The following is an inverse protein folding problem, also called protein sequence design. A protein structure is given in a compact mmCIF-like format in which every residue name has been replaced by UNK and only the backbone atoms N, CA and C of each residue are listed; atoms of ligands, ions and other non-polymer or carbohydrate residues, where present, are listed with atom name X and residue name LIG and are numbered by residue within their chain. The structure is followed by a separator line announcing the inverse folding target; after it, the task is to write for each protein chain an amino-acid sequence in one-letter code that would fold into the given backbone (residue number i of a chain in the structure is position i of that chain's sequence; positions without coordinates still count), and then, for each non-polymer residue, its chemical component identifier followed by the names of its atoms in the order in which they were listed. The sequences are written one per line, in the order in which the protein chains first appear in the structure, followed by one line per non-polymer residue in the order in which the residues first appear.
data_IF_395947144222
#
_entry.id   IF_395947144222
#
_cell.length_a   1.000
_cell.length_b   1.000
_cell.length_c   1.000
_cell.angle_alpha   90.00
_cell.angle_beta   90.00
_cell.angle_gamma   90.00
#
_symmetry.space_group_name_H-M   'P 1'
#
loop_
_entity.id
_entity.type
_entity.pdbx_description
1 polymer ?
#
# COMPACT_ATOMS: atom_id res chain seq x y z
N UNK A 1 6.59 4.98 2.23
CA UNK A 1 7.71 5.49 2.26
C UNK A 1 8.57 6.54 2.85
N UNK A 2 7.67 7.94 3.09
CA UNK A 2 8.54 9.04 3.49
C UNK A 2 9.39 8.64 4.90
N UNK A 3 7.79 8.11 5.95
CA UNK A 3 8.38 7.90 7.23
C UNK A 3 9.79 6.87 6.72
N UNK A 4 9.59 5.71 6.60
CA UNK A 4 10.69 4.47 6.38
C UNK A 4 12.21 5.27 6.24
N UNK A 5 11.76 6.32 5.05
CA UNK A 5 12.97 6.52 4.16
C UNK A 5 13.92 7.39 5.06
N UNK A 6 12.79 8.73 6.04
CA UNK A 6 13.34 9.09 6.76
C UNK A 6 14.16 8.38 7.91
N UNK A 7 13.29 7.66 8.25
CA UNK A 7 14.00 6.76 9.51
C UNK A 7 15.33 5.83 9.40
N UNK A 8 15.33 5.56 8.15
CA UNK A 8 16.91 5.25 7.14
C UNK A 8 17.88 5.83 7.65
N UNK A 9 17.44 7.26 6.68
CA UNK A 9 18.59 8.16 7.24
C UNK A 9 19.26 8.74 8.36
N UNK A 10 18.22 8.31 9.29
CA UNK A 10 18.45 8.85 10.91
C UNK A 10 18.85 7.42 11.21
N UNK A 11 19.22 6.09 11.03
CA UNK A 11 19.79 5.15 11.60
C UNK A 11 18.65 4.43 12.32
N UNK A 12 17.30 4.52 12.02
CA UNK A 12 16.04 4.21 13.11
C UNK A 12 15.57 3.05 11.80
N UNK A 13 15.72 1.79 12.08
CA UNK A 13 15.31 0.28 11.81
C UNK A 13 13.79 0.24 11.25
N UNK A 14 13.13 1.31 10.40
CA UNK A 14 11.77 1.20 10.10
C UNK A 14 11.36 0.23 8.93
N UNK A 15 10.21 -0.25 8.65
CA UNK A 15 9.90 -1.41 7.75
C UNK A 15 8.46 -1.06 7.18
N UNK A 16 7.84 -1.34 6.11
CA UNK A 16 6.15 -1.10 6.16
C UNK A 16 5.88 -2.47 6.19
N UNK A 17 4.39 -2.53 6.83
CA UNK A 17 3.74 -3.43 7.18
C UNK A 17 2.48 -3.54 6.85
N UNK A 18 2.11 -4.98 5.96
CA UNK A 18 0.89 -4.79 5.20
C UNK A 18 -0.31 -5.29 5.66
N UNK A 19 -0.83 -4.83 6.36
CA UNK A 19 -2.32 -5.61 6.94
C UNK A 19 -3.35 -5.52 5.91
N UNK A 20 -4.63 -5.85 6.42
CA UNK A 20 -5.54 -6.29 5.88
C UNK A 20 -6.13 -4.15 5.86
N UNK A 21 -6.94 -3.77 5.20
CA UNK A 21 -7.18 -2.60 4.25
C UNK A 21 -6.09 -1.18 4.79
N UNK A 22 -5.43 -1.27 5.33
CA UNK A 22 -4.13 -0.40 6.02
C UNK A 22 -2.77 -0.76 5.93
N UNK A 23 -1.99 -0.04 5.82
CA UNK A 23 -0.20 -0.06 6.25
C UNK A 23 -0.12 0.57 7.26
N UNK A 24 0.94 -0.24 8.42
CA UNK A 24 1.31 0.47 8.87
C UNK A 24 2.88 0.93 9.03
N UNK A 25 3.73 1.63 9.71
CA UNK A 25 5.43 0.90 9.98
C UNK A 25 5.03 0.88 11.01
N UNK A 26 6.08 -0.26 10.97
CA UNK A 26 7.30 -0.97 12.07
C UNK A 26 8.60 -0.43 12.41
N UNK A 27 9.12 -0.68 13.58
CA UNK A 27 10.12 -0.21 14.29
C UNK A 27 10.52 -1.76 14.43
N UNK A 28 11.58 -2.31 13.46
CA UNK A 28 12.76 -3.28 13.20
C UNK A 28 13.86 -3.40 15.31
N UNK A 29 13.30 -3.67 16.01
CA UNK A 29 14.58 -3.80 17.27
C UNK A 29 15.02 -5.23 17.82
N UNK A 30 16.16 -6.05 17.27
CA UNK A 30 16.87 -7.24 18.13
C UNK A 30 16.19 -8.36 17.20
N UNK A 31 15.60 -7.96 16.46
CA UNK A 31 14.57 -9.24 15.49
C UNK A 31 13.51 -9.26 15.37
N UNK A 32 13.02 -8.39 15.89
CA UNK A 32 11.11 -8.36 16.30
C UNK A 32 10.62 -6.99 16.14
N UNK A 33 9.48 -7.16 15.38
CA UNK A 33 8.47 -5.89 15.57
C UNK A 33 7.34 -5.58 16.71
N UNK A 34 7.62 -4.98 17.24
CA UNK A 34 6.54 -4.71 18.58
C UNK A 34 6.20 -3.38 18.75
N UNK A 35 6.41 -2.02 18.02
CA UNK A 35 6.19 -0.63 18.02
C UNK A 35 5.88 -0.54 16.54
N UNK A 36 4.50 -0.24 16.46
CA UNK A 36 3.79 0.11 14.85
C UNK A 36 3.48 1.90 15.39
N UNK A 37 3.64 2.34 13.95
CA UNK A 37 3.14 3.76 14.03
C UNK A 37 2.40 3.99 12.54
N UNK A 38 1.25 4.47 12.57
CA UNK A 38 0.43 4.74 11.77
C UNK A 38 0.82 6.15 10.93
N UNK A 39 1.26 5.95 9.52
CA UNK A 39 2.01 7.09 9.28
C UNK A 39 0.25 8.14 8.71
N UNK A 40 -0.89 7.35 8.27
CA UNK A 40 -2.23 8.34 8.08
C UNK A 40 -2.56 8.87 8.98
N UNK A 41 -2.31 8.57 10.37
CA UNK A 41 -2.99 9.26 11.83
C UNK A 41 -1.76 10.04 12.67
N UNK A 42 -0.85 10.76 11.87
CA UNK A 42 0.16 11.80 12.43
C UNK A 42 0.89 11.23 13.09
N UNK A 43 1.44 9.56 13.11
CA UNK A 43 2.52 8.87 13.55
C UNK A 43 1.79 8.09 14.51
N UNK A 44 0.78 7.78 14.85
CA UNK A 44 -0.14 7.22 16.46
C UNK A 44 1.14 6.34 16.30
N UNK A 45 1.57 5.97 17.46
CA UNK A 45 1.60 4.84 18.24
C UNK A 45 0.82 3.68 18.03
N UNK A 46 1.35 2.07 17.92
CA UNK A 46 0.17 1.03 17.93
C UNK A 46 1.02 -0.43 18.78
N UNK A 47 0.46 -0.83 19.12
CA UNK A 47 0.67 -2.50 19.45
C UNK A 47 0.55 -3.17 18.62
N UNK A 48 0.91 -5.12 18.26
CA UNK A 48 -0.59 -5.77 17.52
C UNK A 48 -1.94 -5.50 17.97
N UNK A 49 -2.37 -5.40 19.53
CA UNK A 49 -3.63 -5.29 19.70
C UNK A 49 -4.43 -3.77 19.16
N UNK A 50 -3.76 -2.73 19.12
CA UNK A 50 -4.12 -1.72 18.29
C UNK A 50 -4.05 -1.86 17.01
N UNK A 51 -2.80 -2.36 16.21
CA UNK A 51 -3.29 -2.74 14.49
C UNK A 51 -4.58 -4.19 14.10
N UNK A 52 -4.52 -4.53 15.17
CA UNK A 52 -5.98 -5.34 15.04
C UNK A 52 -7.14 -4.40 14.82
N UNK A 53 -7.24 -4.06 16.19
CA UNK A 53 -8.36 -2.76 16.55
C UNK A 53 -8.34 -1.60 15.16
N UNK A 54 -7.68 -1.40 14.86
CA UNK A 54 -7.63 -0.19 13.59
C UNK A 54 -7.92 -1.10 13.06
N UNK A 55 -7.49 -2.43 12.07
CA UNK A 55 -7.79 -2.85 10.65
C UNK A 55 -9.79 -3.57 10.87
N UNK A 56 -9.76 -3.94 12.15
CA UNK A 56 -11.32 -4.11 12.72
C UNK A 56 -12.58 -2.94 12.38
N UNK A 57 -12.00 -1.93 12.84
CA UNK A 57 -12.32 -0.60 12.58
C UNK A 57 -12.61 -0.12 11.08
N UNK A 58 -11.52 -0.27 10.62
CA UNK A 58 -11.63 -0.29 9.15
C UNK A 58 -12.56 -0.92 7.65
N UNK A 59 -11.94 -2.25 8.29
CA UNK A 59 -13.11 -3.00 7.48
C UNK A 59 -15.07 -3.27 8.01
N UNK A 60 -15.13 -3.18 9.52
CA UNK A 60 -16.57 -3.06 9.77
C UNK A 60 -16.70 -3.63 10.49
N UNK A 61 -15.65 -4.62 10.67
CA UNK A 61 -16.03 -6.04 11.43
C UNK A 61 -14.96 -6.63 11.91
N UNK A 62 -15.16 -7.48 13.06
CA UNK A 62 -13.97 -8.04 13.65
C UNK A 62 -13.09 -8.95 12.53
N UNK A 63 -12.15 -8.49 12.16
CA UNK A 63 -10.85 -9.19 12.06
C UNK A 63 -9.86 -9.81 12.36
N UNK A 64 -9.43 -11.61 11.89
CA UNK A 64 -8.48 -12.13 12.62
C UNK A 64 -7.69 -11.64 11.53
N UNK A 65 -6.07 -11.31 11.74
CA UNK A 65 -5.29 -10.74 11.66
C UNK A 65 -3.78 -12.08 11.81
N UNK A 66 -3.63 -12.73 10.38
CA UNK A 66 -2.25 -13.61 11.16
C UNK A 66 -0.95 -13.04 11.57
N UNK A 67 -0.54 -13.82 12.71
CA UNK A 67 0.88 -12.83 12.98
C UNK A 67 1.84 -12.96 11.59
N UNK A 68 1.72 -13.73 10.62
CA UNK A 68 2.66 -13.50 9.55
C UNK A 68 2.31 -11.92 8.43
N UNK A 69 1.35 -11.47 9.09
CA UNK A 69 1.06 -9.95 8.22
C UNK A 69 1.20 -8.82 9.53
N UNK A 70 2.41 -9.13 9.93
CA UNK A 70 3.31 -8.31 11.23
C UNK A 70 4.21 -8.39 10.43
N UNK A 71 5.05 -9.15 9.32
CA UNK A 71 6.20 -9.06 8.39
C UNK A 71 6.40 -8.07 8.04
N UNK A 72 7.49 -7.12 7.76
CA UNK A 72 8.09 -6.74 6.59
C UNK A 72 7.25 -7.18 5.40
N UNK A 73 7.06 -5.68 4.54
CA UNK A 73 6.50 -5.84 3.12
C UNK A 73 7.69 -5.95 2.21
N UNK A 74 8.17 -6.68 1.54
CA UNK A 74 8.98 -6.50 0.38
C UNK A 74 8.67 -4.90 -0.17
N UNK A 75 9.74 -4.40 -0.79
CA UNK A 75 9.72 -3.09 -1.52
C UNK A 75 8.81 -2.91 -3.11
N UNK A 76 8.60 -4.65 -3.85
CA UNK A 76 7.69 -4.56 -4.33
C UNK A 76 6.56 -4.24 -4.18
N UNK A 77 6.31 -5.06 -2.63
CA UNK A 77 4.53 -5.53 -2.16
C UNK A 77 4.21 -3.95 -2.23
N UNK A 78 4.84 -3.15 -1.22
CA UNK A 78 5.02 -1.67 -0.91
C UNK A 78 4.18 -1.08 -2.28
N UNK A 79 4.80 -0.99 -3.69
CA UNK A 79 5.05 -0.53 -5.00
C UNK A 79 3.54 -0.88 -5.29
N UNK A 80 3.38 -2.29 -5.24
CA UNK A 80 2.05 -2.85 -5.88
C UNK A 80 0.91 -2.69 -5.01
N UNK A 81 0.79 -2.25 -3.57
CA UNK A 81 -0.01 -1.63 -3.05
C UNK A 81 -0.15 -0.18 -3.25
N UNK A 82 0.62 0.48 -3.22
CA UNK A 82 0.61 1.94 -3.92
C UNK A 82 -0.45 2.12 -5.02
N UNK A 83 0.01 1.48 -5.84
CA UNK A 83 -0.07 1.37 -7.76
C UNK A 83 -1.42 1.04 -7.59
N UNK A 84 -2.21 -0.16 -6.70
CA UNK A 84 -3.42 -0.62 -6.64
C UNK A 84 -4.45 0.58 -5.85
N UNK A 85 -3.79 0.91 -5.15
CA UNK A 85 -4.76 2.22 -4.52
C UNK A 85 -5.20 3.35 -5.27
N UNK A 86 -3.99 3.64 -6.34
CA UNK A 86 -3.69 5.09 -7.21
C UNK A 86 -4.53 4.23 -8.24
N UNK A 87 -4.67 3.05 -8.66
CA UNK A 87 -5.67 2.53 -9.75
C UNK A 87 -6.94 2.60 -9.41
N UNK A 88 -7.41 2.37 -8.19
CA UNK A 88 -8.86 2.51 -7.62
C UNK A 88 -9.43 4.00 -7.00
N UNK A 89 -8.58 4.64 -7.11
CA UNK A 89 -8.87 6.71 -6.71
C UNK A 89 -9.09 7.05 -8.14
N UNK A 90 -8.26 6.70 -8.74
CA UNK A 90 -8.38 7.54 -10.26
C UNK A 90 -9.62 7.04 -11.41
N UNK A 91 -9.81 5.29 -11.53
CA UNK A 91 -11.28 4.96 -12.00
C UNK A 91 -11.90 4.99 -11.45
N UNK A 92 -12.51 5.70 -10.40
CA UNK A 92 -13.95 6.25 -9.92
C UNK A 92 -13.91 7.79 -9.93
N UNK A 93 -13.39 7.85 -11.07
CA UNK A 93 -12.73 9.68 -11.14
C UNK A 93 -12.99 9.88 -12.96
N UNK A 94 -13.34 8.64 -13.69
CA UNK A 94 -13.53 8.82 -14.59
C UNK A 94 -14.06 9.67 -15.82
N UNK A 95 -15.05 10.62 -15.49
CA UNK A 95 -15.19 11.94 -15.53
C UNK A 95 -14.23 13.29 -15.88
N UNK A 96 -13.36 13.02 -15.70
CA UNK A 96 -12.86 13.34 -15.22
C UNK A 96 -11.03 13.47 -16.17
N UNK A 97 -10.95 14.30 -16.56
CA UNK A 97 -9.78 13.91 -17.87
C UNK A 97 -8.38 13.98 -17.10
N UNK A 98 -8.02 14.42 -16.27
CA UNK A 98 -6.91 14.42 -15.45
C UNK A 98 -6.77 13.58 -14.48
N UNK A 99 -8.03 12.52 -14.29
CA UNK A 99 -7.88 11.53 -13.33
C UNK A 99 -7.33 10.52 -14.86
N UNK A 100 -8.44 10.67 -16.09
CA UNK A 100 -8.29 9.48 -16.63
C UNK A 100 -6.48 9.25 -17.15
N UNK A 101 -5.96 10.53 -17.29
CA UNK A 101 -4.12 10.69 -17.60
C UNK A 101 -4.01 10.16 -16.96
N UNK A 102 -4.00 10.48 -15.22
CA UNK A 102 -3.49 9.90 -13.93
C UNK A 102 -3.39 8.37 -13.90
N UNK A 103 -4.45 7.82 -14.55
CA UNK A 103 -4.82 6.10 -14.07
C UNK A 103 -4.17 5.63 -15.73
N UNK A 104 -3.76 6.62 -16.55
CA UNK A 104 -2.30 6.19 -18.02
C UNK A 104 -1.45 5.75 -17.26
N UNK A 105 -0.83 6.90 -16.82
CA UNK A 105 0.77 6.74 -16.25
C UNK A 105 0.40 5.28 -14.85
N UNK A 106 -0.62 5.44 -14.07
CA UNK A 106 -0.73 4.47 -13.31
C UNK A 106 -0.19 3.38 -13.81
N UNK A 107 -1.27 2.95 -14.74
CA UNK A 107 -0.98 1.47 -15.72
C UNK A 107 0.14 1.19 -16.51
N UNK A 108 0.85 2.19 -16.86
CA UNK A 108 2.21 2.28 -17.80
C UNK A 108 3.05 1.82 -16.45
N UNK A 109 3.31 2.49 -15.20
CA UNK A 109 4.14 1.93 -14.21
C UNK A 109 3.30 0.61 -13.69
N UNK A 110 2.37 -0.22 -13.57
CA UNK A 110 2.12 -1.39 -13.49
C UNK A 110 2.41 -2.62 -14.71
N UNK A 111 2.79 -2.13 -15.67
CA UNK A 111 2.80 -3.41 -16.78
C UNK A 111 4.64 -3.16 -16.26
N UNK A 112 5.39 -2.52 -16.22
CA UNK A 112 6.38 -2.78 -15.39
C UNK A 112 6.71 -3.50 -14.43
N UNK A 113 5.88 -4.27 -13.55
CA UNK A 113 6.26 -4.71 -12.50
C UNK A 113 6.23 -6.12 -12.70
N UNK A 114 7.47 -6.49 -12.22
CA UNK A 114 7.09 -8.52 -12.71
C UNK A 114 6.27 -8.90 -11.65
N UNK A 115 5.44 -9.73 -12.25
CA UNK A 115 4.36 -10.75 -11.92
C UNK A 115 2.72 -9.80 -12.25
N UNK A 116 2.92 -9.07 -12.46
CA UNK A 116 1.52 -7.98 -12.45
C UNK A 116 0.87 -7.73 -13.61
N UNK A 117 1.62 -8.13 -14.82
CA UNK A 117 2.10 -7.48 -16.24
C UNK A 117 0.62 -8.96 -16.70
N UNK A 118 1.22 -9.88 -16.41
CA UNK A 118 0.08 -11.22 -16.89
C UNK A 118 -1.25 -11.04 -16.70
N UNK A 119 -1.97 -10.42 -16.09
CA UNK A 119 -3.04 -10.36 -15.32
C UNK A 119 -3.84 -8.77 -15.87
N UNK A 120 -2.91 -8.08 -16.25
CA UNK A 120 -3.44 -6.66 -16.75
C UNK A 120 -3.65 -6.51 -18.16
N UNK A 121 -2.86 -7.13 -18.44
CA UNK A 121 -2.73 -6.89 -20.36
C UNK A 121 -4.37 -6.48 -21.05
N UNK A 122 -5.11 -7.21 -20.66
CA UNK A 122 -6.79 -6.99 -21.39
C UNK A 122 -7.36 -5.72 -21.02
N UNK A 123 -6.74 -5.12 -19.66
CA UNK A 123 -7.16 -3.95 -19.45
C UNK A 123 -6.45 -2.30 -19.97
N UNK A 124 -5.12 -2.76 -20.52
CA UNK A 124 -4.23 -1.68 -21.03
C UNK A 124 -5.48 -1.75 -22.52
N UNK A 125 -5.73 -2.73 -23.25
CA UNK A 125 -6.06 -2.96 -24.74
C UNK A 125 -7.58 -1.87 -24.42
N UNK A 126 -8.21 -2.23 -23.65
CA UNK A 126 -9.45 -1.09 -23.08
C UNK A 126 -9.42 0.48 -23.01
N UNK A 127 -8.35 0.39 -22.52
CA UNK A 127 -8.41 2.08 -21.97
C UNK A 127 -7.61 2.94 -23.22
N UNK A 128 -6.51 2.05 -24.08
CA UNK A 128 -6.34 2.32 -25.62
C UNK A 128 -7.01 2.79 -26.57
N UNK A 129 -8.33 2.42 -26.23
CA UNK A 129 -9.88 2.29 -27.67
C UNK A 129 -9.68 3.74 -27.96
N UNK A 130 -10.20 4.80 -26.77
CA UNK A 130 -10.63 5.61 -26.96
C UNK A 130 -9.62 7.00 -27.30
N UNK A 131 -8.84 7.00 -27.53
CA UNK A 131 -7.47 7.81 -27.78
C UNK A 131 -6.72 7.65 -29.14
N UNK A 132 -7.04 6.59 -30.10
CA UNK A 132 -6.58 6.73 -31.09
C UNK A 132 -8.00 7.62 -32.38
#
# INVERSE_FOLDING_TARGET
VVMIEVGARLGVPLAGIGLPAHVVVGEFDGGRIDRFFDPFDRGRVLDRAGCRALVSRLAGRTEVIPEASFDPMSNLSLLERMLNNLKAIYSARSDDLSAVRALARVMTLRSRLPGVGDSETNERFRLAAPLN
#
